data_IF_001546612257
#
_entry.id   IF_001546612257
#
_cell.length_a   1.000
_cell.length_b   1.000
_cell.length_c   1.000
_cell.angle_alpha   90.00
_cell.angle_beta   90.00
_cell.angle_gamma   90.00
#
_symmetry.space_group_name_H-M   'P 1'
#
loop_
_entity.id
_entity.type
_entity.pdbx_description
1 polymer ?
#
# COMPACT_ATOMS: atom_id res chain seq x y z
N UNK A 1 -18.21 23.21 -37.49
CA UNK A 1 -17.50 22.39 -37.35
C UNK A 1 -17.79 21.60 -36.20
N UNK A 2 -18.85 20.79 -35.88
CA UNK A 2 -18.80 20.39 -34.62
C UNK A 2 -18.49 18.74 -34.26
N UNK A 3 -17.44 19.41 -33.48
CA UNK A 3 -16.66 18.23 -32.45
C UNK A 3 -17.80 17.00 -32.28
N UNK A 4 -17.71 15.83 -32.28
CA UNK A 4 -18.50 14.38 -32.12
C UNK A 4 -17.84 14.45 -30.69
N UNK A 5 -18.84 14.43 -29.15
CA UNK A 5 -18.62 13.44 -27.97
C UNK A 5 -18.19 12.52 -28.36
N UNK A 6 -16.79 11.88 -27.32
CA UNK A 6 -16.75 10.89 -27.50
C UNK A 6 -17.82 10.25 -26.08
N UNK A 7 -18.34 9.49 -26.86
CA UNK A 7 -19.71 8.33 -26.02
C UNK A 7 -18.42 7.50 -24.92
N UNK A 8 -18.51 7.90 -24.10
CA UNK A 8 -18.06 6.74 -23.12
C UNK A 8 -18.87 5.75 -23.18
N UNK A 9 -18.54 4.48 -23.68
CA UNK A 9 -19.20 3.17 -23.67
C UNK A 9 -18.87 2.60 -22.69
N UNK A 10 -18.27 2.79 -21.59
CA UNK A 10 -17.90 1.78 -20.54
C UNK A 10 -19.49 1.03 -19.88
N UNK A 11 -19.41 -0.38 -20.32
CA UNK A 11 -20.64 -1.13 -19.93
C UNK A 11 -21.30 -0.55 -18.56
N UNK A 12 -22.71 -0.24 -17.40
CA UNK A 12 -23.00 -0.03 -16.48
C UNK A 12 -22.62 -0.81 -15.36
N UNK A 13 -21.10 -0.55 -14.45
CA UNK A 13 -20.76 -1.59 -13.55
C UNK A 13 -21.92 -2.14 -12.69
N UNK A 14 -21.51 -3.38 -13.22
CA UNK A 14 -22.31 -4.59 -13.03
C UNK A 14 -21.92 -4.76 -10.91
N UNK A 15 -23.29 -4.18 -10.42
CA UNK A 15 -23.28 -4.10 -8.70
C UNK A 15 -22.47 -5.98 -8.37
N UNK A 16 -21.42 -5.60 -7.98
CA UNK A 16 -20.64 -6.82 -7.55
C UNK A 16 -21.44 -8.07 -6.49
N UNK A 17 -21.98 -7.10 -5.78
CA UNK A 17 -23.38 -6.72 -4.25
C UNK A 17 -24.13 -7.98 -4.97
N UNK A 18 -24.62 -8.17 -5.74
CA UNK A 18 -25.66 -9.04 -6.56
C UNK A 18 -25.52 -10.01 -6.92
N UNK A 19 -24.07 -10.15 -7.74
CA UNK A 19 -23.60 -11.38 -8.17
C UNK A 19 -22.48 -12.23 -7.23
N UNK A 20 -22.06 -11.39 -5.75
CA UNK A 20 -20.61 -12.18 -4.81
C UNK A 20 -19.55 -12.41 -5.73
N UNK A 21 -19.48 -11.65 -6.84
CA UNK A 21 -18.04 -11.88 -7.55
C UNK A 21 -17.12 -10.45 -8.30
N UNK A 22 -16.97 -9.52 -7.37
CA UNK A 22 -16.25 -8.58 -7.84
C UNK A 22 -15.23 -8.77 -9.43
N UNK A 23 -15.12 -8.30 -10.06
CA UNK A 23 -14.76 -8.58 -11.56
C UNK A 23 -14.35 -6.76 -11.71
N UNK A 24 -12.90 -7.29 -12.55
CA UNK A 24 -11.92 -6.26 -13.28
C UNK A 24 -12.62 -6.23 -14.93
N UNK A 25 -12.26 -5.04 -15.56
CA UNK A 25 -12.68 -5.37 -16.79
C UNK A 25 -12.30 -6.07 -17.73
N UNK A 26 -12.65 -6.65 -18.72
CA UNK A 26 -11.28 -7.16 -20.01
C UNK A 26 -10.30 -6.82 -20.38
N UNK A 27 -9.51 -7.55 -20.41
CA UNK A 27 -8.06 -7.05 -20.52
C UNK A 27 -7.35 -6.42 -19.68
N UNK A 28 -7.95 -6.19 -18.46
CA UNK A 28 -7.26 -5.72 -17.34
C UNK A 28 -6.90 -6.59 -16.35
N UNK A 29 -5.74 -6.69 -15.62
CA UNK A 29 -4.44 -7.43 -14.89
C UNK A 29 -3.88 -6.71 -13.57
N UNK A 30 -4.66 -6.48 -12.34
CA UNK A 30 -3.92 -5.96 -11.44
C UNK A 30 -3.27 -6.70 -10.50
N UNK A 31 -2.10 -6.32 -10.16
CA UNK A 31 -1.14 -6.96 -8.56
C UNK A 31 -1.03 -5.99 -7.85
N UNK A 32 -1.88 -6.34 -6.99
CA UNK A 32 -1.87 -5.50 -5.49
C UNK A 32 -0.72 -6.56 -4.57
N UNK A 33 0.13 -5.23 -3.77
CA UNK A 33 1.52 -5.97 -3.40
C UNK A 33 1.04 -5.53 -1.71
N UNK A 34 0.65 -6.04 -1.11
CA UNK A 34 1.11 -5.76 0.45
C UNK A 34 2.05 -5.15 1.20
N UNK A 35 2.66 -5.22 2.73
CA UNK A 35 3.02 -4.50 3.41
C UNK A 35 5.07 -4.76 3.41
N UNK A 36 5.61 -3.96 2.37
CA UNK A 36 7.11 -4.08 2.27
C UNK A 36 8.21 -3.88 3.52
N UNK A 37 7.35 -2.93 4.16
CA UNK A 37 8.68 -2.74 5.74
C UNK A 37 9.51 -2.83 5.59
N UNK A 38 10.53 -2.50 4.56
CA UNK A 38 11.85 -2.38 4.36
C UNK A 38 12.42 -3.32 4.03
N UNK A 39 11.94 -4.64 3.50
CA UNK A 39 12.28 -5.74 2.64
C UNK A 39 12.70 -5.23 1.33
N UNK A 40 13.97 -4.84 0.85
CA UNK A 40 14.16 -3.99 -0.41
C UNK A 40 14.34 -6.11 -1.28
N UNK A 41 14.80 -7.05 -0.38
CA UNK A 41 15.49 -8.13 -0.76
C UNK A 41 13.64 -9.03 -1.23
N UNK A 42 13.15 -8.85 -0.51
CA UNK A 42 11.39 -9.64 -0.83
C UNK A 42 10.73 -8.71 -1.83
N UNK A 43 10.89 -7.34 -1.98
CA UNK A 43 10.47 -6.61 -2.98
C UNK A 43 10.98 -7.24 -4.63
N UNK A 44 12.40 -6.81 -4.53
CA UNK A 44 12.99 -7.49 -5.86
C UNK A 44 12.34 -8.84 -5.94
N UNK A 45 12.27 -10.09 -5.72
CA UNK A 45 12.17 -10.94 -5.87
C UNK A 45 10.66 -11.05 -6.15
N UNK A 46 10.13 -10.19 -5.55
CA UNK A 46 8.51 -10.42 -6.08
C UNK A 46 8.15 -9.52 -7.31
N UNK A 47 8.98 -8.61 -7.83
CA UNK A 47 8.54 -8.03 -8.89
C UNK A 47 9.39 -8.36 -9.98
N UNK A 48 10.31 -9.19 -9.53
CA UNK A 48 10.90 -10.43 -10.53
C UNK A 48 9.83 -11.34 -11.21
N UNK A 49 8.91 -12.05 -10.61
CA UNK A 49 7.74 -12.70 -10.33
C UNK A 49 6.95 -12.00 -11.29
N UNK A 50 6.16 -10.69 -10.61
CA UNK A 50 5.58 -10.32 -11.32
C UNK A 50 5.22 -9.98 -12.56
N UNK A 51 6.49 -9.46 -13.40
CA UNK A 51 7.06 -9.50 -15.00
C UNK A 51 7.47 -10.64 -15.16
N UNK A 52 7.61 -11.67 -14.68
CA UNK A 52 7.70 -12.88 -15.52
C UNK A 52 6.54 -13.98 -15.71
N UNK A 53 5.34 -13.44 -14.85
CA UNK A 53 4.22 -13.70 -14.66
C UNK A 53 3.33 -13.06 -16.25
N UNK A 54 3.61 -11.69 -16.12
CA UNK A 54 3.37 -10.93 -16.68
C UNK A 54 3.66 -11.30 -18.25
N UNK A 55 4.69 -11.30 -18.39
CA UNK A 55 5.20 -11.99 -19.86
C UNK A 55 4.96 -13.23 -20.22
N UNK A 56 4.68 -14.15 -19.47
CA UNK A 56 3.99 -15.58 -20.06
C UNK A 56 2.35 -15.10 -19.97
N UNK A 57 2.05 -14.58 -19.37
CA UNK A 57 0.40 -14.38 -19.60
C UNK A 57 0.04 -12.41 -19.49
N UNK A 58 0.57 -12.08 -21.11
CA UNK A 58 0.14 -10.68 -21.55
C UNK A 58 -1.20 -10.58 -21.15
N UNK A 59 -1.17 -9.23 -21.40
CA UNK A 59 -2.47 -8.32 -20.98
C UNK A 59 -2.43 -6.91 -21.43
N UNK A 60 -3.57 -6.45 -21.79
CA UNK A 60 -3.51 -5.04 -22.42
C UNK A 60 -3.31 -4.12 -21.69
N UNK A 61 -3.91 -4.21 -20.27
CA UNK A 61 -3.92 -3.14 -19.14
C UNK A 61 -3.32 -3.73 -17.88
N UNK A 62 -1.94 -3.95 -17.54
CA UNK A 62 -1.28 -4.45 -16.54
C UNK A 62 -1.30 -3.68 -15.72
N UNK A 63 -1.14 -3.29 -14.24
CA UNK A 63 -1.55 -2.26 -13.19
C UNK A 63 -0.69 -3.12 -12.23
N UNK A 64 0.27 -2.14 -11.30
CA UNK A 64 0.73 -2.58 -9.94
C UNK A 64 0.38 -1.46 -8.61
N UNK A 65 -0.37 -2.23 -8.23
CA UNK A 65 -0.87 -1.60 -6.71
C UNK A 65 0.32 -1.45 -5.58
N UNK A 66 1.02 -0.76 -4.87
CA UNK A 66 1.55 -1.05 -3.77
C UNK A 66 0.67 -0.36 -2.33
N UNK A 67 0.38 -1.52 -1.78
CA UNK A 67 -0.67 -0.90 -1.13
C UNK A 67 -0.02 0.23 0.66
N UNK A 68 0.95 0.55 0.49
CA UNK A 68 1.63 0.82 1.63
C UNK A 68 2.24 0.48 2.67
N UNK A 69 3.07 1.18 3.72
CA UNK A 69 3.68 0.25 4.48
C UNK A 69 5.38 0.11 3.83
N UNK A 70 6.16 1.04 3.30
CA UNK A 70 7.02 0.84 2.61
C UNK A 70 8.21 0.70 3.59
N UNK A 71 8.48 1.61 4.35
CA UNK A 71 9.06 1.98 5.51
C UNK A 71 8.51 1.01 6.77
N UNK A 72 10.19 0.91 7.87
CA UNK A 72 9.96 0.71 8.99
C UNK A 72 9.69 -1.18 9.43
N UNK A 73 10.33 -1.52 10.01
CA UNK A 73 10.49 -2.79 10.93
C UNK A 73 11.57 -3.67 10.07
N UNK A 74 11.64 -3.44 8.97
CA UNK A 74 12.59 -4.13 7.71
C UNK A 74 14.00 -3.62 8.24
N UNK A 75 15.35 -3.63 7.58
CA UNK A 75 16.44 -3.10 7.59
C UNK A 75 16.57 -2.10 6.36
N UNK A 76 15.78 -2.31 5.41
CA UNK A 76 16.64 -1.33 3.92
C UNK A 76 14.82 -0.59 3.54
N UNK A 77 14.61 0.64 4.41
CA UNK A 77 13.96 1.13 3.96
C UNK A 77 14.31 2.39 3.04
N UNK A 78 15.40 2.79 3.42
CA UNK A 78 16.35 3.85 2.22
C UNK A 78 16.37 3.20 0.39
N UNK A 79 16.60 1.67 0.54
CA UNK A 79 16.64 0.79 -0.72
C UNK A 79 14.87 0.91 -1.97
N UNK A 80 14.16 0.45 0.11
CA UNK A 80 12.73 0.47 -0.82
C UNK A 80 12.32 1.94 -1.59
N UNK A 81 12.78 2.61 -0.79
CA UNK A 81 11.85 4.00 -1.06
C UNK A 81 12.77 4.50 -2.53
N UNK A 82 13.88 4.21 -3.04
CA UNK A 82 14.75 4.34 -3.66
C UNK A 82 14.43 3.56 -4.87
N UNK A 83 13.83 2.30 -4.75
CA UNK A 83 13.19 1.41 -5.82
C UNK A 83 11.78 2.09 -5.89
N UNK A 84 11.35 2.60 -5.12
CA UNK A 84 9.77 3.44 -5.39
C UNK A 84 9.74 4.58 -6.15
N UNK A 85 11.17 5.39 -5.90
CA UNK A 85 11.25 6.58 -6.99
C UNK A 85 11.89 6.13 -8.20
N UNK A 86 12.81 5.49 -8.50
CA UNK A 86 13.65 5.07 -9.80
C UNK A 86 13.11 3.73 -10.54
N UNK A 87 13.12 2.70 -9.47
CA UNK A 87 12.97 1.51 -10.13
C UNK A 87 11.67 1.39 -10.78
N UNK A 88 10.70 2.07 -10.10
CA UNK A 88 8.78 1.62 -11.15
C UNK A 88 9.15 2.63 -12.37
N UNK A 89 9.96 3.67 -12.42
CA UNK A 89 9.65 4.20 -13.80
C UNK A 89 9.85 3.60 -15.39
N UNK A 90 10.85 2.32 -14.87
CA UNK A 90 10.25 1.51 -15.93
C UNK A 90 10.02 0.30 -16.37
N UNK A 91 9.21 -0.09 -15.72
CA UNK A 91 7.95 -0.92 -15.73
C UNK A 91 7.01 -0.96 -16.77
N UNK A 92 6.78 -2.38 -17.38
CA UNK A 92 5.93 -2.36 -18.26
C UNK A 92 4.87 -2.44 -17.77
N UNK A 93 4.50 -1.72 -17.25
CA UNK A 93 2.82 -1.86 -16.10
C UNK A 93 2.67 -0.58 -15.72
N UNK A 94 1.75 0.14 -15.57
CA UNK A 94 0.86 1.41 -14.55
C UNK A 94 0.93 0.80 -13.07
N UNK A 95 2.10 1.97 -12.61
CA UNK A 95 2.60 1.80 -11.26
C UNK A 95 1.30 2.48 -10.06
N UNK A 96 1.01 2.14 -9.22
CA UNK A 96 0.12 3.17 -7.89
C UNK A 96 0.82 3.28 -7.06
N UNK A 97 0.78 3.85 -6.32
CA UNK A 97 1.31 3.54 -4.52
C UNK A 97 0.80 4.46 -4.15
N UNK A 98 0.07 3.44 -2.47
CA UNK A 98 -1.08 3.99 -1.97
C UNK A 98 0.03 4.63 -0.27
N UNK A 99 -0.31 5.56 0.46
CA UNK A 99 -0.11 5.52 1.76
C UNK A 99 -0.40 4.47 2.69
N UNK A 100 0.31 3.80 3.57
CA UNK A 100 0.65 2.83 5.02
C UNK A 100 0.57 3.78 5.77
N UNK A 101 0.11 3.38 7.28
CA UNK A 101 0.03 4.10 8.60
C UNK A 101 1.39 4.61 9.00
N UNK A 102 2.36 3.93 8.35
CA UNK A 102 4.08 3.85 8.68
C UNK A 102 4.64 5.40 8.02
N UNK A 103 3.80 5.51 6.68
CA UNK A 103 4.56 6.82 6.31
C UNK A 103 3.84 7.75 6.72
N UNK A 104 2.42 7.79 7.19
CA UNK A 104 1.29 8.93 7.81
C UNK A 104 2.25 9.66 9.41
N UNK A 105 2.58 8.50 10.10
CA UNK A 105 3.44 8.27 10.85
C UNK A 105 4.99 8.95 10.99
N UNK A 106 5.84 8.76 10.34
CA UNK A 106 6.87 9.53 9.87
C UNK A 106 6.82 10.41 8.99
N UNK A 107 5.99 11.33 8.35
CA UNK A 107 5.75 12.49 7.80
C UNK A 107 5.19 13.27 8.96
N UNK A 108 4.10 13.01 9.62
CA UNK A 108 3.97 13.86 10.94
C UNK A 108 4.85 13.95 11.73
N UNK A 109 6.24 13.38 12.23
CA UNK A 109 6.95 13.40 13.03
C UNK A 109 7.86 14.24 12.22
N UNK A 110 8.92 14.12 10.56
CA UNK A 110 9.89 14.98 10.11
C UNK A 110 9.20 16.00 9.45
N UNK A 111 7.95 16.59 9.28
CA UNK A 111 7.48 17.93 8.33
C UNK A 111 6.45 18.22 9.39
N UNK A 112 5.88 17.76 10.71
CA UNK A 112 4.82 18.06 11.32
C UNK A 112 6.03 18.54 12.69
N UNK A 113 6.55 18.01 12.79
CA UNK A 113 7.19 18.02 14.48
C UNK A 113 5.85 17.36 15.82
N UNK A 114 5.24 16.79 14.96
CA UNK A 114 4.25 15.75 15.91
C UNK A 114 5.16 14.21 16.86
N UNK A 115 5.88 14.69 17.99
CA UNK A 115 6.73 14.20 18.51
C UNK A 115 5.96 13.34 19.26
N UNK A 116 4.26 13.02 18.92
CA UNK A 116 3.42 12.03 19.91
C UNK A 116 3.54 10.95 18.30
N UNK A 117 3.25 11.52 17.76
CA UNK A 117 3.37 10.43 15.86
C UNK A 117 4.27 9.77 15.85
N UNK A 118 5.81 10.40 16.71
CA UNK A 118 7.15 10.33 15.81
C UNK A 118 7.54 9.06 17.52
N UNK A 119 7.15 9.76 18.82
CA UNK A 119 7.28 8.73 19.89
C UNK A 119 6.73 6.95 19.78
N UNK A 120 5.62 7.03 18.92
CA UNK A 120 4.06 6.06 19.03
C UNK A 120 5.17 5.11 17.53
N UNK A 121 5.61 6.06 16.36
CA UNK A 121 6.33 5.29 15.14
C UNK A 121 7.46 4.67 15.51
N UNK A 122 8.52 5.26 16.19
CA UNK A 122 9.63 4.46 16.91
C UNK A 122 8.99 3.50 17.51
N UNK A 123 8.12 3.36 18.53
CA UNK A 123 7.81 1.85 18.99
C UNK A 123 7.14 1.05 18.31
N UNK A 124 6.48 1.35 17.27
CA UNK A 124 6.29 0.30 16.21
C UNK A 124 6.80 0.07 14.78
N UNK A 125 8.21 0.34 15.25
CA UNK A 125 9.17 -0.11 14.31
C UNK A 125 9.97 0.71 13.80
N UNK A 126 10.05 2.42 13.79
CA UNK A 126 10.74 2.80 12.88
C UNK A 126 11.91 3.37 12.80
N UNK A 127 12.81 2.49 14.41
CA UNK A 127 14.24 2.55 14.79
C UNK A 127 14.71 2.14 13.51
N UNK A 128 14.75 1.06 12.65
CA UNK A 128 15.61 0.28 11.66
C UNK A 128 14.89 1.38 10.06
N UNK A 129 14.78 2.65 10.36
CA UNK A 129 14.72 3.51 9.15
C UNK A 129 15.98 4.38 9.44
N UNK A 130 16.24 5.33 10.47
CA UNK A 130 16.80 5.55 10.92
C UNK A 130 18.45 5.03 10.54
N UNK A 131 18.89 3.98 11.18
CA UNK A 131 19.89 2.92 10.59
C UNK A 131 19.97 3.12 9.09
N UNK A 132 18.88 2.69 8.34
CA UNK A 132 18.82 2.70 7.02
C UNK A 132 19.34 3.97 6.10
N UNK A 133 19.47 4.99 6.62
CA UNK A 133 19.85 6.15 6.62
C UNK A 133 21.42 6.87 7.34
N UNK A 134 21.77 6.07 7.78
CA UNK A 134 23.45 5.92 8.36
C UNK A 134 23.11 6.75 10.10
N UNK A 135 21.68 7.06 10.28
CA UNK A 135 21.26 7.53 11.97
C UNK A 135 21.41 6.40 12.60
N UNK A 136 21.79 6.92 14.05
CA UNK A 136 21.24 6.36 14.77
C UNK A 136 19.70 6.61 16.15
N UNK A 137 19.17 5.67 16.16
CA UNK A 137 17.69 6.24 16.43
C UNK A 137 17.59 6.54 18.19
N UNK A 138 16.62 7.76 18.59
CA UNK A 138 16.96 8.19 19.56
C UNK A 138 16.32 6.89 20.71
N UNK A 139 17.15 6.43 21.75
CA UNK A 139 17.07 5.83 22.77
C UNK A 139 15.73 6.14 24.13
N UNK A 140 16.07 7.23 24.14
CA UNK A 140 15.00 7.95 25.38
C UNK A 140 13.48 8.82 23.71
N UNK A 141 12.73 7.61 24.30
CA UNK A 141 11.38 8.24 23.71
C UNK A 141 9.82 9.11 24.06
N UNK A 142 10.65 9.52 25.24
CA UNK A 142 10.09 10.59 26.30
C UNK A 142 10.52 11.90 26.64
N UNK A 143 11.51 11.93 25.77
CA UNK A 143 12.80 13.63 25.79
C UNK A 143 12.37 14.08 24.69
N UNK A 144 11.61 15.16 24.78
CA UNK A 144 10.94 16.12 23.52
C UNK A 144 12.40 16.88 22.88
N UNK A 145 12.92 17.02 23.25
CA UNK A 145 14.90 17.40 22.58
C UNK A 145 15.43 16.41 21.87
N UNK A 146 15.08 15.41 22.27
CA UNK A 146 16.06 14.35 21.28
C UNK A 146 15.36 14.04 21.00
N UNK A 147 14.08 13.96 20.71
CA UNK A 147 12.97 13.85 19.58
C UNK A 147 13.01 14.84 18.66
N UNK A 148 13.04 16.04 19.01
CA UNK A 148 12.99 17.31 17.53
C UNK A 148 14.11 17.02 17.06
N UNK A 149 15.47 16.75 17.78
CA UNK A 149 17.07 16.37 17.13
C UNK A 149 16.97 15.46 16.39
N UNK A 150 15.80 14.31 16.74
CA UNK A 150 15.88 13.40 15.78
C UNK A 150 15.12 13.67 14.38
N UNK A 151 14.04 13.85 14.37
CA UNK A 151 13.12 14.27 13.26
C UNK A 151 13.88 15.74 12.70
N UNK A 152 14.89 16.23 13.42
CA UNK A 152 15.53 17.26 11.99
C UNK A 152 16.31 16.55 11.36
N UNK A 153 17.14 15.69 12.26
CA UNK A 153 18.70 14.97 11.65
C UNK A 153 17.60 13.87 10.66
N UNK A 154 17.16 13.00 10.74
CA UNK A 154 15.95 12.14 9.49
C UNK A 154 15.58 12.73 8.50
N UNK A 155 15.13 14.00 8.46
CA UNK A 155 14.87 14.95 7.69
C UNK A 155 16.03 15.65 6.52
N UNK A 156 17.08 15.46 6.99
CA UNK A 156 18.14 16.04 6.76
C UNK A 156 19.04 14.89 5.62
N UNK A 157 18.74 14.03 6.74
CA UNK A 157 19.47 12.90 6.29
C UNK A 157 18.69 11.89 4.76
N UNK A 158 17.41 11.70 5.00
CA UNK A 158 16.45 11.36 3.90
C UNK A 158 16.56 12.19 2.26
N UNK A 159 16.94 11.94 0.89
CA UNK A 159 16.87 12.49 -0.23
C UNK A 159 15.40 12.93 -0.02
N UNK A 160 15.39 14.61 -0.70
CA UNK A 160 14.23 15.31 -1.10
C UNK A 160 13.43 14.36 -1.77
N UNK A 161 13.35 13.94 -2.42
CA UNK A 161 13.15 12.78 -3.27
C UNK A 161 12.28 11.60 -2.84
N UNK A 162 12.86 11.06 -1.79
CA UNK A 162 11.81 9.98 -1.21
C UNK A 162 10.89 10.60 -0.13
N UNK A 163 11.07 11.74 0.28
CA UNK A 163 10.50 12.71 0.99
C UNK A 163 8.97 13.08 0.31
N UNK A 164 9.47 13.80 -1.34
CA UNK A 164 8.41 13.89 -1.94
C UNK A 164 7.43 12.79 -2.57
N UNK A 165 7.82 11.69 -2.48
CA UNK A 165 7.25 10.44 -2.99
C UNK A 165 6.20 10.03 -1.93
N UNK A 166 6.66 9.96 -0.29
CA UNK A 166 6.22 10.15 0.85
C UNK A 166 4.57 10.80 0.70
N UNK A 167 5.02 11.92 0.37
CA UNK A 167 4.41 13.08 0.17
C UNK A 167 3.21 12.79 -0.87
N UNK A 168 3.56 12.32 -1.58
CA UNK A 168 2.45 12.34 -2.61
C UNK A 168 1.78 10.90 -2.98
N UNK A 169 2.13 9.84 -2.02
CA UNK A 169 1.00 8.84 -1.88
C UNK A 169 -0.50 9.39 -1.83
N UNK A 170 -0.88 8.35 -2.61
CA UNK A 170 -2.81 8.54 -2.80
C UNK A 170 -3.14 7.47 -1.62
N UNK A 171 -4.69 7.46 -0.83
CA UNK A 171 -4.85 6.83 0.42
C UNK A 171 -5.43 5.67 -0.37
N UNK A 172 -6.19 5.93 -1.75
CA UNK A 172 -7.22 4.96 -2.25
C UNK A 172 -6.83 4.77 -3.29
N UNK A 173 -7.56 3.84 -3.74
CA UNK A 173 -7.47 3.57 -6.10
C UNK A 173 -8.55 2.45 -5.91
N UNK A 174 -9.28 3.35 -6.88
CA UNK A 174 -10.69 2.32 -7.43
C UNK A 174 -10.65 1.72 -8.79
N UNK A 175 -10.74 0.51 -8.81
CA UNK A 175 -11.33 -0.11 -10.01
C UNK A 175 -11.85 -0.97 -10.40
N UNK A 176 -12.88 -0.25 -11.21
CA UNK A 176 -14.37 -1.54 -11.64
C UNK A 176 -14.96 -1.80 -10.34
N UNK A 177 -15.12 -3.12 -10.12
CA UNK A 177 -15.62 -3.22 -8.36
C UNK A 177 -14.87 -3.34 -7.25
N UNK A 178 -13.47 -3.12 -7.31
CA UNK A 178 -12.58 -3.37 -6.55
C UNK A 178 -12.25 -1.52 -5.75
N UNK A 179 -11.55 -1.54 -4.68
CA UNK A 179 -10.89 -0.41 -4.22
C UNK A 179 -10.12 -1.13 -3.64
N UNK A 180 -8.57 -0.57 -3.59
CA UNK A 180 -7.58 -0.52 -2.72
C UNK A 180 -7.21 0.13 -1.91
N UNK A 181 -6.77 0.32 -0.66
CA UNK A 181 -6.19 0.78 0.73
C UNK A 181 -5.91 0.03 1.31
N UNK A 182 -5.06 0.94 1.89
CA UNK A 182 -3.90 0.41 2.65
C UNK A 182 -4.59 -0.38 4.44
N UNK A 183 -5.50 0.15 5.03
CA UNK A 183 -6.25 -0.51 6.11
C UNK A 183 -7.58 -1.00 5.90
N UNK A 184 -8.63 -0.35 5.59
CA UNK A 184 -9.51 -0.57 5.21
C UNK A 184 -10.93 0.36 5.16
N UNK A 185 -11.98 0.11 5.36
CA UNK A 185 -13.37 1.12 4.81
C UNK A 185 -13.95 0.74 5.96
N UNK A 186 -14.72 1.73 6.90
CA UNK A 186 -15.23 2.44 7.94
C UNK A 186 -16.76 1.70 7.38
N UNK A 187 -17.19 0.88 8.06
CA UNK A 187 -18.80 0.23 7.82
C UNK A 187 -19.76 1.31 7.80
N UNK A 188 -20.81 1.54 6.97
CA UNK A 188 -22.31 2.04 6.96
C UNK A 188 -21.92 3.20 6.35
N UNK A 189 -20.13 3.83 5.74
CA UNK A 189 -20.08 4.72 5.17
C UNK A 189 -19.73 4.75 3.67
N UNK A 190 -19.86 5.36 2.92
CA UNK A 190 -20.06 5.52 1.47
C UNK A 190 -18.50 5.38 1.27
N UNK A 191 -18.13 4.71 -0.46
CA UNK A 191 -16.61 5.10 -0.51
C UNK A 191 -16.61 6.09 -0.64
N UNK A 192 -16.67 7.42 -1.27
CA UNK A 192 -16.67 8.70 -1.02
C UNK A 192 -16.19 9.52 -0.44
N UNK A 193 -16.97 9.21 0.83
CA UNK A 193 -17.16 10.05 2.39
C UNK A 193 -16.28 9.40 3.22
N UNK A 194 -15.47 7.92 2.70
CA UNK A 194 -14.52 7.82 3.75
C UNK A 194 -13.34 8.48 4.32
N UNK A 195 -12.87 8.75 5.17
CA UNK A 195 -11.44 9.76 5.63
C UNK A 195 -10.27 8.78 5.64
N UNK A 196 -9.57 9.62 5.26
CA UNK A 196 -7.96 9.13 4.79
C UNK A 196 -7.53 8.36 6.47
N UNK A 197 -7.76 9.02 7.35
CA UNK A 197 -7.64 8.36 8.83
C UNK A 197 -8.32 6.46 8.22
N UNK A 198 -8.93 6.55 7.95
CA UNK A 198 -9.97 5.30 8.07
C UNK A 198 -9.36 4.45 7.41
N UNK A 199 -9.39 4.92 6.02
CA UNK A 199 -8.69 4.17 5.04
C UNK A 199 -7.21 3.75 5.22
N UNK A 200 -6.60 4.31 6.00
CA UNK A 200 -5.05 3.91 6.52
C UNK A 200 -4.86 3.28 7.78
N UNK A 201 -5.94 3.70 8.95
CA UNK A 201 -5.91 2.86 10.08
C UNK A 201 -6.64 1.82 10.98
N UNK A 202 -7.67 1.80 10.08
CA UNK A 202 -9.12 1.08 10.62
C UNK A 202 -8.79 -0.64 10.74
N UNK A 203 -8.96 -1.10 11.95
CA UNK A 203 -8.50 -2.55 12.11
C UNK A 203 -10.16 -3.23 12.47
N UNK A 204 -10.68 -3.14 13.82
CA UNK A 204 -11.56 -4.54 13.95
C UNK A 204 -13.01 -4.05 13.42
N UNK A 205 -13.24 -3.06 13.58
CA UNK A 205 -14.62 -2.15 12.80
C UNK A 205 -14.82 -3.05 11.41
N UNK A 206 -13.38 -2.91 10.65
CA UNK A 206 -13.79 -3.10 9.23
C UNK A 206 -13.90 -4.73 8.84
N UNK A 207 -12.36 -5.38 9.67
CA UNK A 207 -12.14 -7.02 9.80
C UNK A 207 -13.50 -7.87 10.27
N UNK A 208 -14.30 -7.33 11.48
CA UNK A 208 -15.34 -8.02 12.25
C UNK A 208 -16.58 -7.68 11.03
N UNK A 209 -16.27 -6.77 10.25
CA UNK A 209 -18.10 -6.87 9.81
C UNK A 209 -18.71 -7.63 8.94
N UNK A 210 -19.87 -8.19 8.90
CA UNK A 210 -20.43 -8.88 8.06
C UNK A 210 -21.40 -9.00 6.93
N UNK A 211 -21.47 -7.63 6.86
CA UNK A 211 -21.75 -6.61 5.67
C UNK A 211 -20.91 -6.75 3.88
N UNK A 212 -21.58 -6.07 3.42
CA UNK A 212 -20.80 -5.70 1.63
C UNK A 212 -20.50 -4.45 1.87
N UNK A 213 -19.16 -3.72 1.09
CA UNK A 213 -19.20 -2.58 0.78
C UNK A 213 -19.92 -1.92 -0.65
N UNK A 214 -19.79 -0.83 -0.89
CA UNK A 214 -20.13 -0.60 -2.72
C UNK A 214 -18.48 -0.90 -3.52
N UNK A 215 -17.19 -1.34 -2.95
CA UNK A 215 -16.39 -1.92 -3.53
C UNK A 215 -16.10 -3.16 -2.86
N UNK A 216 -15.10 -4.10 -3.67
CA UNK A 216 -14.61 -4.85 -2.93
C UNK A 216 -13.39 -4.42 -2.21
N UNK A 217 -13.13 -4.62 -1.40
CA UNK A 217 -11.49 -3.89 -0.32
C UNK A 217 -10.25 -5.03 -0.61
N UNK A 218 -9.08 -4.42 -1.69
CA UNK A 218 -7.74 -4.91 -1.74
C UNK A 218 -7.04 -4.61 -0.46
N UNK A 219 -6.78 -5.01 0.97
CA UNK A 219 -6.08 -4.36 1.76
C UNK A 219 -4.68 -4.74 1.94
N UNK A 220 -3.92 -4.23 3.43
CA UNK A 220 -2.47 -4.72 3.77
C UNK A 220 -3.01 -4.52 5.34
N UNK A 221 -2.12 -4.01 5.94
CA UNK A 221 -1.80 -3.24 7.69
C UNK A 221 -2.27 -4.35 8.31
N UNK A 222 -3.17 -4.98 8.44
CA UNK A 222 -3.50 -6.16 9.26
C UNK A 222 -2.58 -7.82 8.90
N UNK A 223 -2.15 -7.92 9.59
CA UNK A 223 -1.05 -9.16 9.64
C UNK A 223 -2.11 -10.48 9.66
N UNK A 224 -2.06 -11.25 8.60
CA UNK A 224 -2.31 -12.87 8.59
C UNK A 224 -0.80 -13.60 8.24
N UNK A 225 -1.34 -14.55 8.45
CA UNK A 225 -0.36 -16.01 8.08
C UNK A 225 -0.25 -16.24 6.64
N UNK A 226 -1.26 -16.14 5.78
CA UNK A 226 -1.44 -16.69 4.55
C UNK A 226 -2.48 -15.40 4.52
N UNK A 227 -2.43 -15.17 2.62
CA UNK A 227 -3.43 -13.87 2.79
C UNK A 227 -4.99 -14.81 2.78
N UNK A 228 -5.71 -13.70 2.42
CA UNK A 228 -6.92 -13.98 3.76
C UNK A 228 -8.17 -13.67 2.41
N UNK A 229 -9.38 -14.32 1.93
CA UNK A 229 -10.18 -14.05 0.90
C UNK A 229 -11.14 -13.52 1.88
N UNK A 230 -12.27 -13.27 2.27
CA UNK A 230 -13.70 -13.25 2.77
C UNK A 230 -14.63 -12.56 1.55
N UNK A 231 -15.95 -12.91 1.79
CA UNK A 231 -16.79 -12.02 1.36
C UNK A 231 -17.08 -10.72 0.75
N UNK A 232 -16.01 -9.96 1.67
CA UNK A 232 -16.21 -8.16 1.34
C UNK A 232 -14.86 -7.57 0.78
N UNK A 233 -14.03 -8.94 1.45
CA UNK A 233 -12.60 -7.88 1.18
C UNK A 233 -11.21 -9.36 0.78
N UNK A 234 -10.11 -8.95 0.46
CA UNK A 234 -9.01 -9.29 0.27
C UNK A 234 -7.80 -8.74 1.02
N UNK A 235 -6.72 -9.68 1.97
CA UNK A 235 -5.95 -9.41 2.59
C UNK A 235 -4.77 -10.08 2.35
N UNK A 236 -3.51 -9.15 1.87
CA UNK A 236 -1.68 -9.94 1.18
C UNK A 236 -1.08 -8.93 1.91
N UNK A 237 -1.33 -8.95 3.35
CA UNK A 237 -0.17 -8.88 4.59
C UNK A 237 0.00 -9.48 4.75
N UNK A 238 1.18 -10.32 4.50
CA UNK A 238 1.88 -11.52 5.16
C UNK A 238 3.20 -11.50 6.18
N UNK A 239 2.82 -10.03 6.71
CA UNK A 239 4.18 -9.91 7.76
C UNK A 239 5.55 -10.12 6.88
N UNK A 240 5.23 -9.61 5.60
CA UNK A 240 7.15 -9.76 5.21
C UNK A 240 8.31 -9.55 5.86
N UNK A 241 8.20 -8.75 7.12
CA UNK A 241 9.23 -8.13 7.63
C UNK A 241 9.93 -9.39 8.77
N UNK A 242 8.76 -10.12 8.72
CA UNK A 242 8.75 -11.16 9.85
C UNK A 242 9.09 -12.61 9.82
N UNK A 243 7.97 -13.22 8.62
CA UNK A 243 7.65 -14.43 7.96
C UNK A 243 8.58 -14.52 6.84
N UNK A 244 9.65 -13.61 6.19
CA UNK A 244 10.11 -13.91 4.72
C UNK A 244 9.50 -13.96 3.44
N UNK A 245 8.28 -13.27 3.93
CA UNK A 245 7.34 -13.75 2.61
C UNK A 245 6.90 -12.35 2.20
N UNK A 246 6.63 -11.68 0.94
CA UNK A 246 5.77 -10.95 0.85
C UNK A 246 5.28 -11.17 -0.59
N UNK A 247 3.34 -10.87 -0.78
CA UNK A 247 2.79 -11.51 -1.44
C UNK A 247 2.24 -10.40 -2.00
N UNK A 248 1.65 -10.70 -3.43
CA UNK A 248 0.93 -9.78 -4.03
C UNK A 248 -0.26 -10.91 -4.75
N UNK A 249 -1.91 -10.27 -4.26
CA UNK A 249 -2.82 -10.54 -5.33
C UNK A 249 -2.85 -10.65 -6.56
N UNK A 250 -3.18 -11.30 -7.16
CA UNK A 250 -3.24 -11.44 -9.11
C UNK A 250 -5.01 -11.20 -9.45
N UNK A 251 -5.58 -10.06 -9.84
CA UNK A 251 -6.62 -9.99 -10.15
C UNK A 251 -6.90 -9.69 -11.53
N UNK A 252 -7.62 -10.74 -12.13
CA UNK A 252 -8.17 -10.49 -13.69
C UNK A 252 -9.34 -11.29 -13.57
N UNK A 253 -10.24 -10.59 -14.50
CA UNK A 253 -11.70 -10.50 -14.71
C UNK A 253 -12.18 -10.85 -13.11
N UNK A 254 -12.65 -12.05 -12.81
CA UNK A 254 -12.88 -12.53 -11.71
C UNK A 254 -12.29 -13.77 -10.76
N UNK A 255 -11.22 -13.97 -11.52
CA UNK A 255 -10.11 -14.51 -10.84
C UNK A 255 -9.32 -13.91 -9.90
N UNK A 256 -8.75 -14.71 -8.93
CA UNK A 256 -8.22 -13.82 -7.62
C UNK A 256 -6.94 -15.39 -7.27
N UNK A 257 -5.80 -15.07 -7.57
CA UNK A 257 -4.61 -15.93 -7.26
C UNK A 257 -3.23 -15.30 -6.66
N UNK A 258 -2.48 -15.91 -5.94
CA UNK A 258 -1.57 -14.84 -5.33
C UNK A 258 0.19 -15.38 -5.90
N UNK A 259 0.76 -14.69 -5.72
CA UNK A 259 2.31 -14.47 -6.09
C UNK A 259 2.78 -14.42 -4.67
N UNK A 260 4.05 -14.24 -4.23
CA UNK A 260 4.66 -14.77 -3.15
C UNK A 260 6.20 -15.07 -3.35
N UNK A 261 7.29 -14.02 -2.80
CA UNK A 261 8.71 -13.63 -2.83
C UNK A 261 9.52 -14.94 -2.52
N UNK A 262 8.79 -16.24 -2.61
CA UNK A 262 9.63 -17.22 -2.31
C UNK A 262 10.24 -18.03 -3.55
#
# INVERSE_FOLDING_TARGET
MTVPASIDNAPPATDWRRTGQPRLAPGRRIYAVGDIHGRADLLQVLVARILADLQRFPVATPELVFLGDYVSRGPASAEVLAFMVEGTAGLPLAVHTLKGNHEDLLLRFVDGHDLWAGAAWLRFGGKPVFASYGLTPPDELHDEDKLVEAAQALAVAMPTRHLDFLRGLDVSLERDDYIFVHGGLRPGVAVADQTAHDKMWIRDEFLNHTGLFERFVVHGHTTTALPEIRPYRLNVDTRAYASGVLTAAVLEGAERRFLASL
#
